data_IF_681751169351
#
_entry.id   IF_681751169351
#
_cell.length_a   1.000
_cell.length_b   1.000
_cell.length_c   1.000
_cell.angle_alpha   90.00
_cell.angle_beta   90.00
_cell.angle_gamma   90.00
#
_symmetry.space_group_name_H-M   'P 1'
#
loop_
_entity.id
_entity.type
_entity.pdbx_description
1 polymer ?
#
# COMPACT_ATOMS: atom_id res chain seq x y z
N UNK A 1 12.48 75.43 18.12
CA UNK A 1 13.43 74.30 17.64
C UNK A 1 12.98 73.17 18.59
N UNK A 2 12.26 72.14 17.92
CA UNK A 2 11.81 70.89 18.70
C UNK A 2 13.75 69.94 19.10
N UNK A 3 13.56 69.52 19.99
CA UNK A 3 14.75 68.82 20.17
C UNK A 3 14.03 67.37 19.74
N UNK A 4 14.80 66.46 18.79
CA UNK A 4 14.23 65.03 18.61
C UNK A 4 15.07 64.38 19.51
N UNK A 5 14.51 63.83 20.45
CA UNK A 5 14.56 63.24 21.28
C UNK A 5 15.73 61.83 20.74
N UNK A 6 17.32 61.37 21.18
CA UNK A 6 17.47 60.36 20.02
C UNK A 6 16.63 59.37 20.76
N UNK A 7 16.09 58.49 19.76
CA UNK A 7 15.80 56.92 19.92
C UNK A 7 16.69 56.00 20.82
N UNK A 8 16.34 55.62 21.58
CA UNK A 8 17.28 54.23 22.17
C UNK A 8 17.34 53.18 21.39
N UNK A 9 18.53 52.73 21.06
CA UNK A 9 19.28 51.74 20.21
C UNK A 9 19.46 49.98 21.45
N UNK A 10 18.03 49.58 21.21
CA UNK A 10 17.80 48.29 21.42
C UNK A 10 18.63 47.26 21.15
N UNK A 11 20.19 47.59 21.86
CA UNK A 11 21.47 46.34 21.22
C UNK A 11 20.52 44.40 21.38
N UNK A 12 20.88 44.35 20.77
CA UNK A 12 20.65 42.49 20.51
C UNK A 12 21.15 41.98 21.47
N UNK A 13 20.47 41.42 22.69
CA UNK A 13 20.89 41.02 23.58
C UNK A 13 21.29 39.41 23.77
N UNK A 14 22.43 38.95 24.52
CA UNK A 14 23.43 37.82 24.92
C UNK A 14 22.40 36.39 24.50
N UNK A 15 21.53 36.72 25.28
CA UNK A 15 20.03 35.84 25.69
C UNK A 15 18.98 35.78 24.33
N UNK A 16 19.32 36.40 23.31
CA UNK A 16 18.45 36.34 22.57
C UNK A 16 19.37 35.72 20.61
N UNK A 17 20.45 35.70 21.19
CA UNK A 17 21.70 34.70 20.34
C UNK A 17 21.34 33.74 20.76
N UNK A 18 21.37 33.27 22.36
CA UNK A 18 21.64 31.81 22.86
C UNK A 18 19.66 31.01 22.66
N UNK A 19 18.61 31.86 22.30
CA UNK A 19 17.42 31.75 22.40
C UNK A 19 17.34 31.57 20.33
N UNK A 20 17.94 32.17 19.74
CA UNK A 20 18.04 31.58 18.03
C UNK A 20 18.72 30.45 18.03
N UNK A 21 20.05 30.52 18.72
CA UNK A 21 20.35 28.88 18.39
C UNK A 21 19.90 28.06 19.14
N UNK A 22 19.04 27.95 20.11
CA UNK A 22 17.94 26.43 20.81
C UNK A 22 17.29 26.76 19.56
N UNK A 23 16.46 27.66 19.21
CA UNK A 23 15.38 27.22 18.36
C UNK A 23 16.06 26.70 17.01
N UNK A 24 17.07 27.29 16.59
CA UNK A 24 17.81 26.68 15.60
C UNK A 24 17.74 24.90 15.42
N UNK A 25 18.77 24.82 16.73
CA UNK A 25 18.85 23.36 16.77
C UNK A 25 17.99 22.46 16.89
N UNK A 26 16.66 22.78 17.61
CA UNK A 26 15.23 22.29 17.28
C UNK A 26 15.04 22.16 16.27
N UNK A 27 15.16 23.39 14.95
CA UNK A 27 14.22 23.15 13.90
C UNK A 27 15.34 22.59 13.15
N UNK A 28 17.04 22.41 13.02
CA UNK A 28 17.51 21.18 12.70
C UNK A 28 17.10 19.52 12.86
N UNK A 29 17.10 19.70 14.24
CA UNK A 29 16.47 18.25 14.99
C UNK A 29 15.55 17.33 14.08
N UNK A 30 14.48 18.76 13.77
CA UNK A 30 13.13 18.35 12.89
C UNK A 30 13.15 17.85 12.13
N UNK A 31 14.01 18.81 11.08
CA UNK A 31 14.47 18.63 10.08
C UNK A 31 15.04 17.25 9.79
N UNK A 32 16.28 16.93 10.02
CA UNK A 32 16.58 15.94 10.27
C UNK A 32 15.53 14.48 10.97
N UNK A 33 14.82 14.51 11.47
CA UNK A 33 13.74 13.52 11.81
C UNK A 33 13.15 13.26 10.55
N UNK A 34 12.41 14.39 9.83
CA UNK A 34 11.49 13.93 8.61
C UNK A 34 12.44 13.62 7.56
N UNK A 35 13.53 14.12 6.68
CA UNK A 35 14.22 13.50 6.26
C UNK A 35 14.40 12.03 6.09
N UNK A 36 15.07 11.69 7.72
CA UNK A 36 15.00 10.06 7.63
C UNK A 36 13.58 9.67 7.83
N UNK A 37 12.62 10.27 7.85
CA UNK A 37 11.63 9.19 8.02
C UNK A 37 11.03 9.37 6.11
N UNK A 38 11.18 10.40 5.90
CA UNK A 38 11.32 10.20 4.05
C UNK A 38 12.13 9.67 3.61
N UNK A 39 12.91 9.64 4.00
CA UNK A 39 14.31 7.93 3.41
C UNK A 39 13.94 6.84 3.23
N UNK A 40 12.95 6.57 4.78
CA UNK A 40 12.72 5.18 4.95
C UNK A 40 11.66 5.11 4.55
N UNK A 41 10.62 5.74 4.06
CA UNK A 41 9.09 5.91 3.37
C UNK A 41 9.96 5.58 1.63
N UNK A 42 10.72 5.93 1.13
CA UNK A 42 10.80 6.02 -0.18
C UNK A 42 11.72 4.54 -0.30
N UNK A 43 12.40 3.92 0.28
CA UNK A 43 12.89 2.52 0.60
C UNK A 43 12.01 1.32 1.09
N UNK A 44 10.87 1.56 2.01
CA UNK A 44 9.64 1.27 1.76
C UNK A 44 8.82 1.08 0.18
N UNK A 45 8.98 2.26 -0.17
CA UNK A 45 7.69 2.05 -0.79
C UNK A 45 8.56 1.33 -2.41
N UNK A 46 10.01 1.41 -2.87
CA UNK A 46 10.96 0.53 -3.68
C UNK A 46 10.47 -1.14 -3.75
N UNK A 47 10.66 -0.98 -2.10
CA UNK A 47 10.49 -2.44 -1.85
C UNK A 47 8.97 -3.54 -2.40
N UNK A 48 8.28 -2.39 -1.72
CA UNK A 48 6.64 -3.01 -2.77
C UNK A 48 7.08 -2.80 -4.08
N UNK A 49 7.22 -1.96 -4.97
CA UNK A 49 7.25 -1.74 -6.17
C UNK A 49 8.08 -3.62 -6.78
N UNK A 50 9.40 -3.25 -5.98
CA UNK A 50 9.90 -4.48 -6.95
C UNK A 50 8.69 -6.19 -6.51
N UNK A 51 8.48 -6.60 -5.45
CA UNK A 51 7.90 -7.15 -4.95
C UNK A 51 6.11 -7.09 -6.07
N UNK A 52 5.82 -6.40 -6.49
CA UNK A 52 5.08 -6.26 -7.83
C UNK A 52 5.61 -6.61 -8.69
N UNK A 53 7.12 -5.99 -9.34
CA UNK A 53 7.44 -6.41 -10.47
C UNK A 53 7.90 -7.97 -10.08
N UNK A 54 8.53 -8.72 -9.43
CA UNK A 54 8.80 -10.24 -9.69
C UNK A 54 6.72 -10.79 -9.74
N UNK A 55 5.89 -10.23 -8.82
CA UNK A 55 4.97 -10.83 -9.13
C UNK A 55 4.37 -11.07 -10.21
N UNK A 56 4.23 -9.45 -11.06
CA UNK A 56 4.22 -9.53 -12.58
C UNK A 56 5.13 -10.54 -13.40
N UNK A 57 6.17 -10.82 -13.12
CA UNK A 57 7.08 -11.61 -13.61
C UNK A 57 6.72 -13.03 -13.52
N UNK A 58 6.54 -13.45 -12.32
CA UNK A 58 6.04 -15.03 -12.55
C UNK A 58 4.92 -15.12 -13.47
N UNK A 59 3.68 -13.90 -13.35
CA UNK A 59 2.01 -14.38 -13.65
C UNK A 59 3.10 -14.18 -15.53
N UNK A 60 3.90 -13.41 -16.10
CA UNK A 60 3.45 -13.54 -17.18
C UNK A 60 4.68 -14.66 -18.44
N UNK A 61 4.71 -15.35 -17.00
CA UNK A 61 5.58 -16.60 -17.13
C UNK A 61 4.65 -17.68 -17.48
N UNK A 62 3.28 -17.51 -16.65
CA UNK A 62 2.69 -18.60 -16.54
C UNK A 62 1.71 -19.06 -17.89
N UNK A 63 1.86 -19.91 -18.35
CA UNK A 63 1.31 -20.82 -19.60
C UNK A 63 2.13 -19.91 -20.92
N UNK A 64 3.73 -19.46 -20.69
CA UNK A 64 4.60 -19.40 -21.42
C UNK A 64 5.62 -20.76 -21.43
N UNK A 65 5.73 -22.05 -22.21
CA UNK A 65 6.49 -23.00 -22.42
C UNK A 65 5.41 -24.14 -22.13
N UNK A 66 4.86 -24.24 -21.11
CA UNK A 66 4.14 -25.58 -20.40
C UNK A 66 2.81 -25.64 -20.07
N UNK A 67 1.86 -26.41 -20.38
CA UNK A 67 0.01 -26.33 -19.87
C UNK A 67 0.08 -25.65 -18.52
N UNK A 68 -1.05 -24.77 -18.55
CA UNK A 68 -1.49 -24.06 -16.95
C UNK A 68 -2.09 -25.32 -16.70
N UNK A 69 -1.84 -25.61 -15.34
CA UNK A 69 -2.25 -27.18 -14.96
C UNK A 69 -2.87 -26.30 -13.35
N UNK A 70 -3.88 -26.86 -12.51
CA UNK A 70 -4.54 -26.17 -11.72
C UNK A 70 -3.63 -26.52 -10.43
N UNK A 71 -3.32 -25.92 -9.75
CA UNK A 71 -2.47 -26.16 -8.35
C UNK A 71 -1.80 -24.97 -7.69
N UNK A 72 -1.01 -25.45 -6.21
CA UNK A 72 -0.41 -24.38 -5.62
C UNK A 72 0.98 -24.66 -5.96
N UNK A 73 2.02 -23.41 -6.12
CA UNK A 73 3.37 -23.03 -6.15
C UNK A 73 4.06 -22.26 -5.39
N UNK A 74 4.84 -22.50 -5.35
CA UNK A 74 6.04 -21.36 -3.85
C UNK A 74 7.46 -22.01 -4.07
N UNK A 75 8.19 -20.11 -4.09
CA UNK A 75 9.35 -20.21 -3.97
C UNK A 75 10.12 -18.98 -3.30
N UNK A 76 10.76 -18.81 -3.66
CA UNK A 76 11.78 -17.33 -3.07
C UNK A 76 12.51 -16.98 -3.76
N UNK A 77 12.29 -15.59 -4.58
CA UNK A 77 13.46 -14.67 -5.19
C UNK A 77 14.44 -14.02 -4.24
N UNK A 78 15.87 -14.13 -4.93
CA UNK A 78 16.68 -13.23 -4.50
C UNK A 78 17.18 -13.17 -2.75
N UNK A 79 16.64 -14.51 -2.72
CA UNK A 79 16.61 -14.94 -0.57
C UNK A 79 15.47 -14.15 0.61
N UNK A 80 14.91 -12.69 -0.30
CA UNK A 80 14.53 -11.62 0.13
C UNK A 80 12.92 -11.60 -0.21
N UNK A 81 12.26 -12.55 -1.22
CA UNK A 81 11.31 -12.38 -1.45
C UNK A 81 10.45 -13.66 -1.49
N UNK A 82 9.71 -13.96 -0.60
CA UNK A 82 8.72 -15.22 -0.86
C UNK A 82 7.48 -15.15 -1.83
N UNK A 83 7.52 -16.24 -2.49
CA UNK A 83 6.12 -15.86 -3.43
C UNK A 83 5.01 -17.33 -3.14
N UNK A 84 3.94 -17.46 -3.59
CA UNK A 84 3.29 -18.18 -3.87
C UNK A 84 2.37 -18.13 -4.95
N UNK A 85 1.67 -18.97 -5.19
CA UNK A 85 0.61 -18.93 -6.70
C UNK A 85 0.09 -20.16 -6.49
N UNK A 86 -1.19 -19.56 -7.10
CA UNK A 86 -2.13 -20.83 -7.24
C UNK A 86 -2.90 -20.15 -8.29
N UNK A 87 -3.15 -21.21 -8.99
CA UNK A 87 -3.93 -21.81 -9.96
C UNK A 87 -5.42 -22.35 -10.02
N UNK A 88 -6.60 -22.23 -9.85
CA UNK A 88 -7.71 -22.66 -9.61
C UNK A 88 -8.23 -22.37 -11.41
N UNK A 89 -9.06 -23.81 -11.52
CA UNK A 89 -9.84 -23.93 -12.53
C UNK A 89 -10.76 -23.66 -12.45
N UNK A 90 -11.84 -22.75 -13.55
CA UNK A 90 -12.93 -21.94 -13.57
C UNK A 90 -13.68 -22.47 -14.14
N UNK A 91 -15.33 -22.88 -13.84
CA UNK A 91 -16.12 -23.48 -15.36
C UNK A 91 -16.62 -22.42 -15.77
N UNK A 92 -16.48 -21.91 -17.46
CA UNK A 92 -16.57 -20.65 -17.76
C UNK A 92 -18.05 -20.12 -17.43
N UNK A 93 -18.95 -21.36 -17.56
CA UNK A 93 -20.60 -20.90 -17.67
C UNK A 93 -20.72 -20.19 -16.17
N UNK A 94 -20.43 -20.60 -15.09
CA UNK A 94 -20.43 -19.89 -14.32
C UNK A 94 -19.66 -18.64 -14.01
N UNK A 95 -18.38 -17.77 -14.78
CA UNK A 95 -18.59 -16.65 -15.12
C UNK A 95 -18.91 -15.92 -15.75
N UNK A 96 -19.69 -16.05 -16.78
CA UNK A 96 -20.85 -15.90 -17.50
C UNK A 96 -22.18 -15.61 -17.16
N UNK A 97 -22.73 -16.39 -16.10
CA UNK A 97 -23.37 -16.18 -15.66
C UNK A 97 -23.49 -14.79 -14.58
N UNK A 98 -22.45 -15.16 -13.98
CA UNK A 98 -22.39 -13.57 -12.93
C UNK A 98 -21.73 -12.56 -13.57
N UNK A 99 -21.17 -12.43 -14.97
CA UNK A 99 -21.13 -11.23 -15.93
C UNK A 99 -21.92 -10.43 -16.34
N UNK A 100 -23.29 -11.01 -16.68
CA UNK A 100 -24.05 -10.94 -17.44
C UNK A 100 -25.90 -10.99 -16.57
N UNK A 101 -25.56 -11.24 -15.25
CA UNK A 101 -26.33 -10.51 -14.38
C UNK A 101 -26.33 -9.38 -13.72
N UNK A 102 -26.95 -7.92 -14.65
CA UNK A 102 -27.27 -6.97 -14.04
C UNK A 102 -27.17 -6.89 -12.72
N UNK A 103 -26.83 -6.09 -11.58
CA UNK A 103 -27.12 -6.61 -10.47
C UNK A 103 -28.43 -5.90 -9.77
N UNK A 104 -29.42 -6.49 -9.79
CA UNK A 104 -31.08 -6.14 -9.86
C UNK A 104 -31.37 -7.13 -9.07
N UNK A 105 -31.25 -8.11 -8.20
CA UNK A 105 -31.79 -9.22 -8.19
C UNK A 105 -31.13 -9.65 -6.04
N UNK A 106 -30.48 -9.05 -4.99
CA UNK A 106 -30.92 -9.99 -3.54
C UNK A 106 -31.71 -10.53 -3.24
N UNK A 107 -33.19 -10.85 -3.72
CA UNK A 107 -34.26 -11.13 -3.58
C UNK A 107 -35.34 -11.89 -4.09
N UNK A 108 -34.48 -13.23 -4.61
CA UNK A 108 -34.88 -14.32 -4.88
C UNK A 108 -33.93 -15.96 -4.84
N UNK A 109 -33.57 -16.25 -3.60
CA UNK A 109 -33.63 -17.47 -3.03
C UNK A 109 -34.68 -18.27 -3.58
N UNK A 110 -35.04 -19.08 -4.58
CA UNK A 110 -35.86 -20.34 -4.65
C UNK A 110 -35.45 -21.00 -3.54
N UNK A 111 -36.51 -21.18 -2.05
CA UNK A 111 -36.79 -21.99 -1.31
C UNK A 111 -36.00 -23.27 -1.51
N UNK A 112 -34.96 -24.16 -0.69
CA UNK A 112 -34.18 -25.31 -0.20
C UNK A 112 -36.17 -25.39 0.84
N UNK A 113 -37.40 -26.23 0.40
CA UNK A 113 -37.98 -26.51 1.42
C UNK A 113 -38.26 -28.19 0.76
N UNK A 114 -38.14 -29.14 1.88
CA UNK A 114 -38.37 -30.52 1.95
C UNK A 114 -39.94 -31.21 1.38
N UNK A 115 -39.67 -32.18 0.59
CA UNK A 115 -41.25 -33.09 0.67
C UNK A 115 -40.29 -34.61 0.49
N UNK A 116 -40.81 -35.11 1.72
CA UNK A 116 -40.74 -36.28 1.74
C UNK A 116 -42.07 -37.51 1.16
N UNK A 117 -41.16 -38.58 0.80
CA UNK A 117 -41.91 -39.50 0.28
C UNK A 117 -42.36 -39.94 -0.94
N UNK A 118 -42.41 -40.82 -1.87
CA UNK A 118 -42.85 -42.14 -1.23
C UNK A 118 -41.80 -43.46 -2.35
N UNK A 119 -41.95 -44.61 -1.12
CA UNK A 119 -41.59 -46.05 -2.60
C UNK A 119 -42.66 -46.51 -3.77
N UNK A 120 -42.43 -47.45 -4.73
CA UNK A 120 -42.45 -48.75 -4.41
C UNK A 120 -40.56 -49.44 -4.75
#
# INVERSE_FOLDING_TARGET
MRKTLPGRSRGFTLIEMIAAFVIFAIAVGALMQILTMSMNNARRSADETRAALWAQTLLDNVGIGERVEAGSSHGEFDRSYRWEMQIDQIDPELVVANATEPSGNAASAPAVAAGAGLLP
#
